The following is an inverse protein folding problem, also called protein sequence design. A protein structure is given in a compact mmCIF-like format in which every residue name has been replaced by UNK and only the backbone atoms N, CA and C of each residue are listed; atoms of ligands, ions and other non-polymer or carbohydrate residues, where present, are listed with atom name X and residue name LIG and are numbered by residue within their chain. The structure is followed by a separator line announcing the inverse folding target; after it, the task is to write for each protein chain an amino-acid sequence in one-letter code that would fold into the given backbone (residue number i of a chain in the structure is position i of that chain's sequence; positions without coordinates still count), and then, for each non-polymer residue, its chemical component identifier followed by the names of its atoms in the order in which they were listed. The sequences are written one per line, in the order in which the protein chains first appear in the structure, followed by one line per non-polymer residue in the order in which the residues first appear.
data_IF_017927840652
#
_entry.id   IF_017927840652
#
_cell.length_a   1.000
_cell.length_b   1.000
_cell.length_c   1.000
_cell.angle_alpha   90.00
_cell.angle_beta   90.00
_cell.angle_gamma   90.00
#
_symmetry.space_group_name_H-M   'P 1'
#
loop_
_entity.id
_entity.type
_entity.pdbx_description
1 polymer ?
#
# COMPACT_ATOMS: atom_id res chain seq x y z
N UNK A 1 16.40 38.42 -27.43
CA UNK A 1 17.10 37.35 -26.22
C UNK A 1 16.59 37.67 -24.68
N UNK A 2 16.35 38.67 -24.34
CA UNK A 2 16.18 38.73 -22.74
C UNK A 2 14.42 38.45 -22.67
N UNK A 3 13.61 38.77 -23.49
CA UNK A 3 11.91 38.91 -23.46
C UNK A 3 11.88 37.27 -24.20
N UNK A 4 12.75 36.66 -24.83
CA UNK A 4 12.30 35.21 -24.87
C UNK A 4 12.54 34.06 -24.21
N UNK A 5 13.63 34.79 -22.90
CA UNK A 5 14.35 34.26 -21.98
C UNK A 5 13.34 34.03 -21.05
N UNK A 6 12.53 35.47 -21.00
CA UNK A 6 11.66 35.41 -19.52
C UNK A 6 10.59 34.56 -19.68
N UNK A 7 10.07 34.27 -21.15
CA UNK A 7 9.03 33.64 -21.37
C UNK A 7 9.10 32.14 -21.79
N UNK A 8 10.06 31.50 -21.34
CA UNK A 8 10.79 30.46 -21.29
C UNK A 8 10.92 30.31 -20.35
N UNK A 9 11.73 30.81 -18.99
CA UNK A 9 11.70 30.62 -17.48
C UNK A 9 10.00 30.46 -17.41
N UNK A 10 9.10 31.72 -17.61
CA UNK A 10 7.95 31.53 -17.12
C UNK A 10 6.74 30.13 -17.76
N UNK A 11 7.70 29.60 -18.91
CA UNK A 11 6.78 28.17 -19.04
C UNK A 11 7.56 27.12 -18.04
N UNK A 12 8.82 27.32 -17.78
CA UNK A 12 9.14 25.98 -17.34
C UNK A 12 8.63 26.13 -15.47
N UNK A 13 8.80 27.20 -15.26
CA UNK A 13 7.72 27.81 -13.62
C UNK A 13 6.27 27.19 -13.88
N UNK A 14 5.68 27.67 -14.93
CA UNK A 14 4.34 26.86 -15.09
C UNK A 14 4.08 25.49 -14.66
N UNK A 15 5.19 25.30 -15.90
CA UNK A 15 4.90 23.94 -15.77
C UNK A 15 5.17 22.36 -14.29
N UNK A 16 5.96 23.07 -13.93
CA UNK A 16 6.99 23.00 -12.13
C UNK A 16 5.39 23.03 -11.46
N UNK A 17 5.00 24.46 -11.55
CA UNK A 17 3.66 24.19 -10.47
C UNK A 17 2.68 23.40 -10.87
N UNK A 18 2.33 23.60 -12.47
CA UNK A 18 1.26 22.68 -12.88
C UNK A 18 1.03 20.82 -12.13
N UNK A 19 3.10 20.46 -12.55
CA UNK A 19 3.01 19.38 -12.06
C UNK A 19 2.99 18.89 -10.48
N UNK A 20 3.31 19.88 -8.75
CA UNK A 20 3.42 20.18 -8.06
C UNK A 20 1.61 19.66 -8.04
N UNK A 21 1.18 20.65 -7.74
CA UNK A 21 -0.65 20.53 -8.08
C UNK A 21 -1.23 19.19 -8.20
N UNK A 22 -0.68 18.84 -9.54
CA UNK A 22 -1.31 17.35 -10.16
C UNK A 22 -1.03 16.50 -9.15
N UNK A 23 0.22 16.13 -9.10
CA UNK A 23 0.75 15.20 -7.70
C UNK A 23 0.35 15.05 -6.37
N UNK A 24 -0.18 16.04 -6.29
CA UNK A 24 -0.60 16.59 -4.60
C UNK A 24 -2.40 16.16 -4.57
N UNK A 25 -2.89 16.45 -5.61
CA UNK A 25 -4.47 15.90 -6.04
C UNK A 25 -4.50 14.38 -6.28
N UNK A 26 -3.62 14.45 -6.93
CA UNK A 26 -3.08 12.91 -6.83
C UNK A 26 -2.75 12.24 -5.85
N UNK A 27 -2.04 12.26 -4.71
CA UNK A 27 -1.74 11.96 -3.52
C UNK A 27 -3.09 11.76 -2.97
N UNK A 28 -3.81 13.01 -2.75
CA UNK A 28 -4.87 12.74 -1.72
C UNK A 28 -5.98 12.08 -2.37
N UNK A 29 -6.30 11.64 -3.68
CA UNK A 29 -6.89 10.42 -4.11
C UNK A 29 -6.95 9.13 -3.70
N UNK A 30 -5.39 9.25 -4.26
CA UNK A 30 -4.67 7.99 -3.82
C UNK A 30 -4.93 7.24 -2.18
N UNK A 31 -4.56 8.76 -1.21
CA UNK A 31 -5.05 8.49 -0.19
C UNK A 31 -6.56 8.23 0.49
N UNK A 32 -6.98 8.64 0.10
CA UNK A 32 -8.73 7.97 0.22
C UNK A 32 -9.47 6.70 -0.24
N UNK A 33 -8.42 6.32 -1.25
CA UNK A 33 -9.19 5.11 -1.81
C UNK A 33 -8.17 4.20 -0.80
N UNK A 34 -7.53 3.72 -0.42
CA UNK A 34 -6.47 3.65 0.30
C UNK A 34 -7.12 3.19 1.97
N UNK A 35 -7.49 4.08 2.21
CA UNK A 35 -8.38 4.36 3.65
C UNK A 35 -9.48 3.46 4.28
N UNK A 36 -9.15 2.32 5.07
CA UNK A 36 -10.90 1.44 5.19
C UNK A 36 -10.39 0.26 5.77
N UNK A 37 -11.25 -0.83 5.65
CA UNK A 37 -11.09 -1.75 6.05
C UNK A 37 -10.74 -2.95 4.82
N UNK A 38 -9.71 -4.06 5.25
CA UNK A 38 -9.80 -4.72 3.98
C UNK A 38 -9.40 -6.32 4.83
N UNK A 39 -10.28 -7.21 4.34
CA UNK A 39 -10.23 -8.54 4.71
C UNK A 39 -9.37 -9.44 3.95
N UNK A 40 -8.39 -10.44 4.27
CA UNK A 40 -7.64 -11.32 3.74
C UNK A 40 -8.63 -12.27 2.95
N UNK A 41 -7.93 -11.74 1.05
CA UNK A 41 -8.44 -12.97 -0.14
C UNK A 41 -7.63 -14.04 -0.02
N UNK A 42 -8.07 -15.17 0.60
CA UNK A 42 -7.34 -16.63 0.82
C UNK A 42 -7.36 -17.38 -0.28
N UNK A 43 -8.11 -16.60 -1.93
CA UNK A 43 -8.22 -17.22 -3.26
C UNK A 43 -6.70 -16.81 -3.58
N UNK A 44 -6.78 -15.57 -3.66
CA UNK A 44 -5.82 -14.73 -4.21
C UNK A 44 -4.36 -15.05 -4.10
N UNK A 45 -3.92 -14.74 -2.37
CA UNK A 45 -2.98 -15.07 -1.62
C UNK A 45 -2.19 -16.36 -1.16
N UNK A 46 -0.94 -16.46 -2.37
CA UNK A 46 -0.36 -18.13 -2.34
C UNK A 46 0.89 -18.07 -0.70
N UNK A 47 -0.25 -19.03 0.17
CA UNK A 47 0.30 -19.10 1.24
C UNK A 47 1.65 -20.26 1.54
N UNK A 48 1.71 -20.85 0.79
CA UNK A 48 2.88 -21.68 0.53
C UNK A 48 3.15 -22.29 2.07
N UNK A 49 3.86 -22.27 2.46
CA UNK A 49 4.39 -23.45 3.65
C UNK A 49 2.93 -23.37 4.79
N UNK A 50 1.96 -22.47 4.49
CA UNK A 50 0.76 -22.09 5.39
C UNK A 50 -0.26 -22.56 5.26
N UNK A 51 -0.32 -23.10 3.86
CA UNK A 51 -2.03 -23.33 2.92
C UNK A 51 -2.62 -24.73 4.17
N UNK A 52 -2.13 -25.33 4.76
CA UNK A 52 -2.96 -26.11 5.44
C UNK A 52 -3.06 -25.64 7.28
N UNK A 53 -3.37 -24.58 7.33
CA UNK A 53 -3.16 -23.38 7.76
C UNK A 53 -4.17 -22.47 7.89
N UNK A 54 -4.52 -22.26 6.54
CA UNK A 54 -5.71 -21.29 6.02
C UNK A 54 -6.37 -20.55 6.85
N UNK A 55 -6.98 -21.77 7.53
CA UNK A 55 -8.35 -21.64 8.34
C UNK A 55 -8.01 -20.71 9.60
N UNK A 56 -6.77 -20.46 10.23
CA UNK A 56 -6.22 -19.48 11.06
C UNK A 56 -6.15 -17.94 10.70
N UNK A 57 -5.84 -18.15 9.41
CA UNK A 57 -6.18 -16.53 8.51
C UNK A 57 -7.32 -16.18 8.03
N UNK A 58 -7.75 -16.84 8.08
CA UNK A 58 -8.97 -16.18 7.22
C UNK A 58 -10.47 -14.94 7.78
N UNK A 59 -9.56 -14.62 8.63
CA UNK A 59 -10.79 -13.84 9.89
C UNK A 59 -9.69 -12.74 9.70
N UNK A 60 -8.09 -12.98 9.09
CA UNK A 60 -7.24 -11.61 9.11
C UNK A 60 -8.01 -10.10 8.58
N UNK A 61 -7.99 -9.42 8.96
CA UNK A 61 -8.13 -7.70 8.67
C UNK A 61 -7.05 -6.82 8.43
N UNK A 62 -7.16 -6.22 7.87
CA UNK A 62 -6.25 -4.95 7.73
C UNK A 62 -6.68 -3.99 7.74
N UNK A 63 -6.31 -2.75 8.40
CA UNK A 63 -7.08 -1.59 8.64
C UNK A 63 -5.97 -0.29 8.35
N UNK A 64 -6.45 0.52 7.43
CA UNK A 64 -6.03 1.74 7.24
C UNK A 64 -6.37 3.13 7.06
N UNK A 65 -6.01 3.85 8.76
CA UNK A 65 -6.11 4.46 9.26
C UNK A 65 -6.55 6.17 8.42
N UNK A 66 -7.48 6.96 8.58
CA UNK A 66 -7.17 8.60 8.13
C UNK A 66 -5.60 9.33 8.51
N UNK A 67 -5.56 8.88 9.75
CA UNK A 67 -4.07 9.64 10.17
C UNK A 67 -2.62 9.02 10.31
N UNK A 68 -2.95 7.94 8.98
CA UNK A 68 -1.50 7.22 8.21
C UNK A 68 -1.45 6.43 9.36
N UNK A 69 -2.03 5.65 10.21
CA UNK A 69 -1.80 4.12 11.00
C UNK A 69 -2.14 3.17 10.07
N UNK A 70 -1.85 1.88 10.29
CA UNK A 70 -2.08 0.51 9.62
C UNK A 70 -2.22 -0.16 10.59
N UNK A 71 -3.19 -1.40 11.35
CA UNK A 71 -3.28 -1.84 12.26
C UNK A 71 -3.77 -3.60 11.46
N UNK A 72 -3.27 -4.71 11.62
CA UNK A 72 -3.99 -6.34 11.68
C UNK A 72 -4.36 -6.74 12.87
N UNK A 73 -5.44 -6.83 12.57
CA UNK A 73 -6.60 -7.51 14.06
C UNK A 73 -5.32 -8.47 14.48
N UNK A 74 -5.18 -9.27 14.46
CA UNK A 74 -4.04 -10.34 15.38
C UNK A 74 -2.81 -10.28 14.27
N UNK A 75 -1.48 -10.64 14.70
CA UNK A 75 -0.26 -10.95 14.17
C UNK A 75 -0.30 -12.22 13.43
N UNK A 76 0.39 -12.46 12.22
CA UNK A 76 0.50 -13.15 11.53
C UNK A 76 2.21 -13.68 11.15
N UNK A 77 2.27 -14.78 10.66
CA UNK A 77 4.00 -15.02 10.56
C UNK A 77 4.59 -14.24 9.46
N UNK A 78 3.76 -14.07 8.56
CA UNK A 78 3.98 -13.86 6.61
C UNK A 78 4.14 -12.26 7.21
N UNK A 79 3.94 -11.61 8.00
CA UNK A 79 3.83 -10.29 7.81
C UNK A 79 4.89 -9.99 8.97
N UNK A 80 5.75 -8.61 8.78
CA UNK A 80 6.79 -8.37 9.57
C UNK A 80 6.53 -7.60 11.14
N UNK A 81 5.43 -7.14 11.04
CA UNK A 81 4.47 -6.79 12.18
C UNK A 81 3.01 -6.60 12.11
N UNK A 82 2.36 -6.65 13.35
CA UNK A 82 0.77 -6.09 12.97
C UNK A 82 0.31 -4.67 12.80
N UNK A 83 0.75 -4.03 13.01
CA UNK A 83 0.90 -2.34 13.29
C UNK A 83 1.80 -1.12 12.74
N UNK A 84 1.53 -0.27 12.35
CA UNK A 84 2.70 0.79 12.20
C UNK A 84 2.01 1.91 11.46
N UNK A 85 2.82 2.57 10.39
CA UNK A 85 2.84 3.49 9.73
C UNK A 85 2.47 3.41 8.17
N UNK A 86 1.57 3.69 7.37
CA UNK A 86 1.53 4.05 6.05
C UNK A 86 1.78 5.33 5.17
N UNK A 87 2.62 5.21 3.71
CA UNK A 87 2.88 6.57 2.73
C UNK A 87 2.47 5.81 1.80
N UNK A 88 1.42 7.13 1.25
CA UNK A 88 1.62 7.51 -0.36
C UNK A 88 2.38 7.59 -1.35
N UNK A 89 3.07 6.64 -2.15
CA UNK A 89 3.73 7.11 -3.12
C UNK A 89 3.36 8.27 -4.19
N UNK A 90 4.25 8.81 -4.85
CA UNK A 90 3.69 9.34 -5.80
C UNK A 90 2.84 8.55 -7.45
N UNK A 91 3.13 9.66 -8.65
CA UNK A 91 2.29 8.50 -9.69
C UNK A 91 2.63 7.60 -10.08
N UNK A 92 3.72 7.29 -10.35
CA UNK A 92 4.72 5.80 -10.36
C UNK A 92 5.02 4.86 -9.23
N UNK A 93 4.82 5.91 -8.27
CA UNK A 93 5.79 4.99 -7.07
C UNK A 93 4.77 4.10 -6.10
N UNK A 94 5.18 2.94 -5.64
CA UNK A 94 4.44 2.30 -4.49
C UNK A 94 4.18 3.19 -3.60
N UNK A 95 3.15 2.38 -2.83
CA UNK A 95 2.99 2.96 -1.06
C UNK A 95 3.79 1.85 -0.13
N UNK A 96 4.17 2.36 1.30
CA UNK A 96 4.64 1.72 1.96
C UNK A 96 4.20 1.33 3.15
N UNK A 97 4.30 0.55 3.73
CA UNK A 97 4.15 -0.15 4.64
C UNK A 97 5.49 0.06 5.49
N UNK A 98 5.20 1.09 7.03
CA UNK A 98 6.37 0.77 7.53
C UNK A 98 5.92 0.36 9.08
N UNK A 99 6.68 -0.61 9.57
CA UNK A 99 6.18 -1.67 10.33
C UNK A 99 6.54 -0.57 11.44
N UNK A 100 6.18 -1.01 13.03
CA UNK A 100 6.64 -0.41 14.05
C UNK A 100 8.05 -1.02 14.42
N UNK A 101 8.66 -1.72 13.61
CA UNK A 101 10.01 -2.72 13.99
C UNK A 101 11.09 -1.95 13.34
N UNK A 102 10.28 -1.54 11.93
CA UNK A 102 11.34 -0.30 10.89
C UNK A 102 11.47 -1.19 9.83
N UNK A 103 10.93 -2.52 9.72
CA UNK A 103 10.84 -3.00 8.48
C UNK A 103 9.87 -2.42 7.41
N UNK A 104 10.15 -2.45 6.18
CA UNK A 104 9.33 -1.27 4.67
C UNK A 104 8.99 -2.24 3.99
N UNK A 105 7.66 -2.74 3.58
CA UNK A 105 7.12 -3.39 2.77
C UNK A 105 6.89 -2.03 1.85
N UNK A 106 6.17 -2.88 0.38
CA UNK A 106 5.55 -1.99 -0.59
C UNK A 106 4.43 -2.08 -0.78
N UNK A 107 3.18 -1.60 -1.11
CA UNK A 107 2.23 -1.80 -1.46
C UNK A 107 1.26 -1.26 -2.61
N UNK A 108 0.47 -1.95 -3.78
CA UNK A 108 -0.03 -0.87 -4.85
C UNK A 108 -1.54 -0.31 -4.16
N UNK A 109 -1.55 0.33 -5.24
CA UNK A 109 -3.02 1.63 -4.91
C UNK A 109 -4.09 0.00 -5.17
N UNK A 110 -5.19 0.38 -4.27
CA UNK A 110 -6.41 -0.68 -4.84
C UNK A 110 -6.66 -0.65 -6.40
N UNK A 111 -6.97 -1.56 -6.89
CA UNK A 111 -7.75 -1.68 -8.16
C UNK A 111 -9.28 -2.21 -7.80
N UNK A 112 -9.80 -2.35 -9.11
CA UNK A 112 -11.20 -3.35 -9.01
C UNK A 112 -10.93 -4.35 -9.99
N UNK A 113 -11.38 -5.71 -9.56
CA UNK A 113 -11.46 -6.81 -10.00
C UNK A 113 -12.30 -7.54 -9.55
N UNK A 114 -13.75 -7.90 -10.76
CA UNK A 114 -14.90 -8.10 -10.25
C UNK A 114 -16.07 -7.88 -9.20
N UNK A 115 -16.09 -6.17 -9.63
CA UNK A 115 -16.63 -5.91 -8.47
C UNK A 115 -15.91 -5.76 -7.23
N UNK A 116 -14.76 -5.94 -6.51
CA UNK A 116 -14.19 -5.91 -5.64
C UNK A 116 -13.31 -5.12 -5.39
N UNK A 117 -12.68 -4.47 -4.67
CA UNK A 117 -11.55 -3.55 -4.56
C UNK A 117 -10.38 -3.89 -3.63
N UNK A 118 -9.37 -4.58 -4.67
CA UNK A 118 -8.62 -5.14 -4.21
C UNK A 118 -7.26 -4.39 -3.91
N UNK A 119 -6.37 -4.75 -3.07
CA UNK A 119 -5.21 -4.19 -2.06
C UNK A 119 -3.99 -5.33 -1.81
N UNK A 120 -3.10 -5.15 -2.74
CA UNK A 120 -1.77 -6.13 -1.96
C UNK A 120 -0.77 -5.61 -2.17
N UNK A 121 0.14 -6.61 -0.47
CA UNK A 121 1.08 -6.23 -0.27
C UNK A 121 2.16 -6.97 -1.04
N UNK A 122 3.70 -6.22 -1.62
CA UNK A 122 4.48 -6.71 -2.74
C UNK A 122 5.25 -7.29 -1.86
N UNK A 123 5.94 -8.41 -1.91
CA UNK A 123 7.71 -8.70 -1.17
C UNK A 123 7.05 -8.69 -0.15
N UNK A 124 6.00 -9.08 0.77
CA UNK A 124 5.81 -9.45 2.12
C UNK A 124 6.99 -9.96 2.54
N UNK A 125 7.50 -9.16 3.78
CA UNK A 125 9.14 -9.28 4.62
C UNK A 125 8.02 -10.00 6.12
N UNK A 126 8.29 -11.53 6.27
CA UNK A 126 7.88 -12.55 7.47
C UNK A 126 8.12 -11.55 8.62
N UNK A 127 7.61 -12.24 9.56
CA UNK A 127 8.02 -12.12 10.92
C UNK A 127 8.99 -12.68 11.37
N UNK A 128 10.24 -12.24 12.11
CA UNK A 128 11.50 -12.42 12.06
C UNK A 128 11.92 -14.38 12.65
N UNK A 129 10.86 -14.20 13.39
CA UNK A 129 11.01 -15.73 13.49
C UNK A 129 10.86 -17.42 12.74
N UNK A 130 10.14 -16.10 11.41
CA UNK A 130 9.45 -16.92 10.50
C UNK A 130 10.28 -16.59 9.07
N UNK A 131 11.27 -16.42 9.00
CA UNK A 131 12.65 -16.38 7.60
C UNK A 131 12.09 -17.41 6.47
N UNK A 132 11.39 -18.63 6.57
CA UNK A 132 11.29 -19.05 5.54
C UNK A 132 9.76 -18.78 4.99
N UNK A 133 9.00 -18.57 5.26
CA UNK A 133 7.53 -17.92 4.62
C UNK A 133 8.16 -17.47 3.13
N UNK A 134 7.25 -18.59 2.36
CA UNK A 134 7.14 -18.28 1.18
C UNK A 134 6.20 -17.02 0.35
N UNK A 135 5.18 -16.54 1.15
CA UNK A 135 4.22 -15.60 1.22
C UNK A 135 4.84 -14.66 0.18
N UNK A 136 4.72 -14.14 -0.90
CA UNK A 136 5.51 -13.21 -1.63
C UNK A 136 4.35 -12.02 -2.28
N UNK A 137 2.91 -11.97 -1.98
CA UNK A 137 2.49 -11.44 -1.81
C UNK A 137 1.18 -11.70 -1.27
N UNK A 138 0.21 -10.76 -1.14
CA UNK A 138 -0.93 -10.79 0.46
C UNK A 138 -1.77 -10.00 -0.17
N UNK A 139 -2.94 -10.44 -0.57
CA UNK A 139 -4.15 -9.86 -0.95
C UNK A 139 -4.85 -9.66 -0.21
N UNK A 140 -6.06 -8.64 0.00
CA UNK A 140 -6.68 -7.97 0.60
C UNK A 140 -7.52 -7.44 -0.18
N UNK A 141 -9.02 -7.67 0.48
CA UNK A 141 -10.24 -7.03 -0.59
C UNK A 141 -10.55 -5.98 0.66
N UNK A 142 -11.18 -4.76 -0.01
CA UNK A 142 -11.97 -3.90 0.82
C UNK A 142 -13.33 -4.07 1.34
N UNK A 143 -13.41 -4.23 2.61
CA UNK A 143 -14.95 -4.15 2.84
C UNK A 143 -15.27 -3.21 2.74
N UNK A 144 -16.68 -2.80 2.26
CA UNK A 144 -17.54 -1.83 2.05
C UNK A 144 -18.43 -1.54 3.27
#
# INVERSE_FOLDING_TARGET
MKKMLIIFISLIVGYALYWGISNNNYKMDKKQSIIGEYKLDIYRTEFGIYKDSIDKYKHLRLTFDKDMTFSLNFPVPFMAASHGIWKVGGMDEWCKLIYSNNIVDQFGTPYYDKGDSILYINSATPHYSQRNSDVYKIFFVKIK
#
